data_IF_791890614839
#
_entry.id   IF_791890614839
#
_cell.length_a   1.000
_cell.length_b   1.000
_cell.length_c   1.000
_cell.angle_alpha   90.00
_cell.angle_beta   90.00
_cell.angle_gamma   90.00
#
_symmetry.space_group_name_H-M   'P 1'
#
loop_
_entity.id
_entity.type
_entity.pdbx_description
1 polymer ?
#
# COMPACT_ATOMS: atom_id res chain seq x y z
N UNK A 1 -3.34 50.85 -24.58
CA UNK A 1 -3.48 50.44 -23.49
C UNK A 1 -4.64 49.75 -23.26
N UNK A 2 -4.84 48.00 -23.19
CA UNK A 2 -6.17 46.95 -22.97
C UNK A 2 -5.71 46.90 -21.47
N UNK A 3 -6.41 46.97 -20.52
CA UNK A 3 -6.81 46.64 -19.06
C UNK A 3 -7.23 45.05 -19.35
N UNK A 4 -6.37 44.18 -19.08
CA UNK A 4 -6.89 42.54 -19.32
C UNK A 4 -7.44 42.64 -17.62
N UNK A 5 -8.28 42.75 -17.00
CA UNK A 5 -9.07 42.84 -15.78
C UNK A 5 -9.36 40.77 -15.83
N UNK A 6 -8.36 40.05 -15.36
CA UNK A 6 -8.80 38.55 -14.87
C UNK A 6 -9.40 38.61 -13.88
N UNK A 7 -10.93 38.40 -14.19
CA UNK A 7 -11.81 37.91 -12.96
C UNK A 7 -11.68 36.73 -12.99
N UNK A 8 -10.60 36.51 -11.67
CA UNK A 8 -10.64 35.60 -10.51
C UNK A 8 -11.56 35.13 -9.82
N UNK A 9 -12.72 34.66 -10.49
CA UNK A 9 -14.14 34.64 -9.75
C UNK A 9 -13.86 32.62 -9.50
N UNK A 10 -13.38 32.41 -8.12
CA UNK A 10 -13.28 31.53 -8.26
C UNK A 10 -12.69 30.80 -6.67
N UNK A 11 -13.29 31.94 -5.50
CA UNK A 11 -13.18 30.49 -4.37
C UNK A 11 -13.75 29.68 -3.97
N UNK A 12 -13.64 29.08 -4.32
CA UNK A 12 -14.40 27.93 -3.62
C UNK A 12 -14.06 27.32 -2.54
N UNK A 13 -14.87 28.12 -1.79
CA UNK A 13 -14.77 27.18 -0.03
C UNK A 13 -14.21 25.75 0.08
N UNK A 14 -13.00 25.56 0.15
CA UNK A 14 -12.94 24.05 0.73
C UNK A 14 -14.15 24.15 1.94
N UNK A 15 -14.77 22.91 1.44
CA UNK A 15 -16.07 22.76 2.71
C UNK A 15 -14.83 22.08 3.72
N UNK A 16 -14.29 22.52 4.46
CA UNK A 16 -13.65 21.90 5.65
C UNK A 16 -14.19 21.41 6.79
N UNK A 17 -14.69 20.02 6.61
CA UNK A 17 -15.84 19.14 7.83
C UNK A 17 -15.70 20.45 8.79
N UNK A 18 -16.53 21.19 9.23
CA UNK A 18 -17.07 22.06 10.64
C UNK A 18 -17.45 20.97 11.83
N UNK A 19 -17.56 19.63 11.34
CA UNK A 19 -18.25 18.61 12.75
C UNK A 19 -16.70 17.58 12.71
N UNK A 20 -16.62 16.99 13.89
CA UNK A 20 -16.01 16.07 14.39
C UNK A 20 -16.42 14.88 13.51
N UNK A 21 -15.37 13.89 13.29
CA UNK A 21 -15.78 12.77 12.76
C UNK A 21 -14.58 11.75 13.30
N UNK A 22 -15.56 10.29 13.55
CA UNK A 22 -13.87 9.44 13.68
C UNK A 22 -13.79 9.04 12.74
N UNK A 23 -12.31 8.73 12.81
CA UNK A 23 -11.95 7.63 11.66
C UNK A 23 -10.66 6.57 11.91
N UNK A 24 -10.96 5.33 11.19
CA UNK A 24 -9.81 4.28 11.69
C UNK A 24 -9.13 3.96 10.35
N UNK A 25 -7.87 3.76 10.97
CA UNK A 25 -7.09 3.23 9.85
C UNK A 25 -6.24 1.92 9.77
N UNK A 26 -6.68 1.31 9.39
CA UNK A 26 -6.36 -0.52 10.14
C UNK A 26 -5.60 -1.20 8.61
N UNK A 27 -4.50 -1.53 8.45
CA UNK A 27 -3.97 -2.36 7.43
C UNK A 27 -3.43 -3.84 7.98
N UNK A 28 -3.75 -5.16 7.63
CA UNK A 28 -3.28 -5.88 8.40
C UNK A 28 -3.38 -7.43 7.72
N UNK A 29 -2.38 -8.21 7.33
CA UNK A 29 -2.36 -9.55 6.75
C UNK A 29 -3.70 -10.14 7.41
N UNK A 30 -4.17 -11.11 6.39
CA UNK A 30 -5.12 -12.51 6.93
C UNK A 30 -4.15 -13.52 7.44
N UNK A 31 -2.57 -13.55 7.21
CA UNK A 31 -2.05 -14.56 8.21
C UNK A 31 -1.39 -14.46 9.66
N UNK A 32 -2.20 -12.85 10.27
CA UNK A 32 -2.35 -12.44 11.31
C UNK A 32 -3.28 -12.80 12.37
N UNK A 33 -2.61 -13.34 13.47
CA UNK A 33 -3.72 -13.24 14.42
C UNK A 33 -3.90 -12.48 15.06
N UNK A 34 -3.00 -11.03 15.15
CA UNK A 34 -3.25 -10.27 15.60
C UNK A 34 -3.32 -8.90 14.56
N UNK A 35 -5.10 -7.73 14.86
CA UNK A 35 -4.81 -7.17 13.75
C UNK A 35 -4.66 -5.42 14.86
N UNK A 36 -4.04 -4.84 13.91
CA UNK A 36 -3.93 -3.20 15.00
C UNK A 36 -4.83 -2.63 14.50
N UNK A 37 -5.33 -1.81 15.03
CA UNK A 37 -6.46 -0.62 14.58
C UNK A 37 -6.00 0.74 15.52
N UNK A 38 -6.16 1.31 14.55
CA UNK A 38 -5.31 2.71 14.90
C UNK A 38 -7.08 3.42 14.56
N UNK A 39 -7.46 4.60 16.05
CA UNK A 39 -9.13 5.23 15.41
C UNK A 39 -8.41 6.55 16.27
N UNK A 40 -9.35 7.41 15.79
CA UNK A 40 -9.22 8.79 16.15
C UNK A 40 -10.37 9.51 16.16
N UNK A 41 -10.31 11.10 16.31
CA UNK A 41 -11.32 11.95 16.06
C UNK A 41 -10.59 12.86 15.25
N UNK A 42 -11.20 13.31 14.46
CA UNK A 42 -11.28 14.30 12.93
C UNK A 42 -11.41 15.60 14.11
N UNK A 43 -10.64 16.50 13.99
CA UNK A 43 -10.25 18.37 14.89
C UNK A 43 -10.63 19.19 13.85
N UNK A 44 -11.74 19.74 13.79
CA UNK A 44 -11.80 20.96 12.69
C UNK A 44 -10.81 22.02 12.29
N UNK A 45 -10.05 22.26 11.75
CA UNK A 45 -9.05 23.15 11.40
C UNK A 45 -9.31 24.84 12.01
N UNK A 46 -10.63 24.68 12.23
CA UNK A 46 -11.04 26.15 12.77
C UNK A 46 -12.11 26.12 13.42
N UNK A 47 -11.48 26.84 14.92
CA UNK A 47 -12.75 27.05 15.84
C UNK A 47 -12.00 26.15 17.21
N UNK A 48 -11.32 24.63 16.66
CA UNK A 48 -11.05 23.55 17.87
C UNK A 48 -10.11 24.26 18.87
N UNK A 49 -10.34 24.77 20.27
CA UNK A 49 -9.29 24.63 21.07
C UNK A 49 -8.90 23.00 21.57
N UNK A 50 -8.09 22.62 21.27
CA UNK A 50 -7.89 21.06 21.17
C UNK A 50 -6.83 20.70 22.05
N UNK A 51 -7.92 20.08 23.20
CA UNK A 51 -7.99 19.27 24.49
C UNK A 51 -9.35 18.49 24.21
N UNK A 52 -9.60 17.49 23.89
CA UNK A 52 -10.70 16.84 24.28
C UNK A 52 -10.42 15.16 23.49
N UNK A 53 -9.97 14.48 24.67
CA UNK A 53 -9.32 12.92 25.05
C UNK A 53 -10.98 12.51 24.85
N UNK A 54 -11.46 12.59 23.49
CA UNK A 54 -13.09 11.81 23.36
C UNK A 54 -12.56 10.19 23.53
N UNK A 55 -13.42 9.60 24.07
CA UNK A 55 -12.81 8.31 24.31
C UNK A 55 -13.48 7.41 23.35
N UNK A 56 -13.01 6.52 22.36
CA UNK A 56 -13.13 5.81 21.48
C UNK A 56 -13.40 4.31 22.64
N UNK A 57 -14.55 4.13 21.92
CA UNK A 57 -14.95 2.82 22.51
C UNK A 57 -15.01 1.60 20.68
N UNK A 58 -14.90 0.92 20.98
CA UNK A 58 -14.42 0.10 19.11
C UNK A 58 -14.70 -1.27 19.69
N UNK A 59 -16.07 -1.97 18.89
CA UNK A 59 -16.58 -3.12 18.71
C UNK A 59 -15.76 -4.08 17.64
N UNK A 60 -15.59 -5.58 17.87
CA UNK A 60 -15.16 -5.95 16.67
C UNK A 60 -16.25 -7.32 16.81
N UNK A 61 -16.36 -8.04 15.24
CA UNK A 61 -16.92 -9.31 15.24
C UNK A 61 -16.27 -9.62 13.96
N UNK A 62 -15.72 -11.58 14.20
CA UNK A 62 -15.70 -12.34 13.17
C UNK A 62 -16.70 -13.28 12.66
N UNK A 63 -16.77 -12.86 11.30
CA UNK A 63 -18.34 -13.70 11.37
C UNK A 63 -19.55 -13.36 11.70
N UNK A 64 -19.68 -12.32 12.21
CA UNK A 64 -20.70 -12.17 13.31
C UNK A 64 -20.87 -12.38 14.60
N UNK A 65 -19.45 -13.03 15.16
CA UNK A 65 -19.50 -13.84 16.76
C UNK A 65 -18.11 -12.89 16.90
N UNK A 66 -19.01 -11.95 17.87
CA UNK A 66 -18.03 -10.85 18.86
C UNK A 66 -16.69 -11.42 19.40
N UNK A 67 -15.49 -10.39 19.10
CA UNK A 67 -14.01 -10.75 19.56
C UNK A 67 -13.91 -10.03 20.61
N UNK A 68 -12.82 -9.80 21.73
CA UNK A 68 -11.82 -9.21 22.55
C UNK A 68 -11.33 -7.98 21.40
N UNK A 69 -12.13 -6.92 21.95
CA UNK A 69 -10.86 -5.85 21.46
C UNK A 69 -10.09 -5.80 22.89
N UNK A 70 -9.03 -5.15 23.01
CA UNK A 70 -7.59 -4.48 23.82
C UNK A 70 -7.63 -2.91 23.39
N UNK A 71 -7.88 -2.39 24.31
CA UNK A 71 -7.10 -0.66 24.13
C UNK A 71 -5.62 -1.22 24.49
N UNK A 72 -4.64 -0.09 23.50
CA UNK A 72 -3.12 0.02 23.58
C UNK A 72 -2.85 1.36 22.80
N UNK A 73 -3.15 2.49 24.28
CA UNK A 73 -3.07 3.40 24.19
C UNK A 73 -3.82 4.40 23.53
N UNK A 74 -3.41 5.11 21.97
CA UNK A 74 -4.20 5.24 20.87
C UNK A 74 -4.69 4.71 19.99
N UNK A 75 -4.27 3.11 20.35
CA UNK A 75 -4.72 1.77 18.96
C UNK A 75 -5.56 0.49 19.72
N UNK A 76 -5.92 0.18 18.90
CA UNK A 76 -6.95 -1.06 19.60
C UNK A 76 -6.24 -2.08 19.05
N UNK A 77 -6.30 -3.08 19.65
CA UNK A 77 -5.66 -4.63 19.41
C UNK A 77 -7.13 -5.56 19.56
N UNK A 78 -7.09 -6.30 18.59
CA UNK A 78 -7.92 -7.56 18.18
C UNK A 78 -7.31 -8.79 18.15
N UNK A 79 -7.52 -9.68 18.76
CA UNK A 79 -7.07 -10.81 19.00
C UNK A 79 -7.39 -11.97 17.97
N UNK A 80 -7.43 -12.99 17.33
CA UNK A 80 -8.06 -13.50 16.85
C UNK A 80 -7.36 -14.75 17.19
N UNK A 81 -8.34 -15.93 17.27
CA UNK A 81 -8.22 -17.39 17.40
C UNK A 81 -7.07 -18.06 16.58
N UNK A 82 -7.15 -17.98 15.02
CA UNK A 82 -6.78 -18.27 14.19
C UNK A 82 -6.22 -17.12 13.05
N UNK A 83 -5.45 -17.82 11.88
CA UNK A 83 -4.89 -16.84 10.93
C UNK A 83 -6.74 -17.00 10.16
N UNK A 84 -6.90 -15.72 9.35
CA UNK A 84 -8.34 -15.44 8.62
C UNK A 84 -7.97 -16.58 7.36
N UNK A 85 -9.26 -17.12 6.79
CA UNK A 85 -9.68 -17.35 6.04
C UNK A 85 -9.97 -17.22 4.88
N UNK A 86 -9.89 -17.61 3.79
CA UNK A 86 -11.10 -16.74 2.39
C UNK A 86 -12.03 -16.77 2.81
N UNK A 87 -13.26 -15.67 2.38
CA UNK A 87 -14.19 -15.18 2.93
C UNK A 87 -14.27 -14.90 4.71
N UNK A 88 -13.48 -15.22 5.20
CA UNK A 88 -14.05 -14.76 6.82
C UNK A 88 -14.09 -12.72 6.78
N UNK A 89 -15.10 -12.79 7.56
CA UNK A 89 -15.65 -11.50 7.76
C UNK A 89 -15.29 -10.79 9.31
N UNK A 90 -14.47 -9.36 9.08
CA UNK A 90 -14.25 -8.70 10.31
C UNK A 90 -15.02 -7.61 10.32
N UNK A 91 -15.70 -7.04 10.90
CA UNK A 91 -16.65 -5.71 11.23
C UNK A 91 -16.71 -4.97 12.21
N UNK A 92 -16.34 -4.11 12.11
CA UNK A 92 -15.99 -3.04 13.35
C UNK A 92 -16.64 -1.96 13.57
N UNK A 93 -17.66 -1.60 15.00
CA UNK A 93 -18.07 -0.05 14.78
C UNK A 93 -17.32 0.55 16.01
N UNK A 94 -17.28 1.75 15.73
CA UNK A 94 -16.63 2.74 16.54
C UNK A 94 -17.60 3.68 17.32
N UNK A 95 -17.72 3.79 18.53
CA UNK A 95 -18.50 5.03 19.37
C UNK A 95 -17.65 6.02 19.55
N UNK A 96 -18.10 6.93 20.37
CA UNK A 96 -17.68 8.40 21.04
C UNK A 96 -18.61 9.47 21.09
N UNK A 97 -18.68 9.48 22.79
CA UNK A 97 -19.97 10.49 22.90
C UNK A 97 -20.01 11.60 22.02
N UNK A 98 -21.46 11.93 21.67
CA UNK A 98 -21.23 13.69 20.67
C UNK A 98 -21.01 13.23 19.19
N UNK A 99 -20.14 11.84 18.82
CA UNK A 99 -20.25 12.26 17.50
C UNK A 99 -20.93 10.81 17.02
N UNK A 100 -21.05 10.94 16.02
CA UNK A 100 -22.17 9.67 14.95
C UNK A 100 -21.52 8.60 15.24
N UNK A 101 -21.80 6.95 15.80
CA UNK A 101 -21.14 6.02 15.37
C UNK A 101 -20.69 6.10 13.70
N UNK A 102 -19.84 4.96 13.90
CA UNK A 102 -19.26 4.57 12.45
C UNK A 102 -18.80 3.51 12.17
N UNK A 103 -19.06 3.16 10.99
CA UNK A 103 -18.95 1.43 10.81
C UNK A 103 -17.91 0.49 9.67
N UNK A 104 -17.69 -0.46 9.51
CA UNK A 104 -16.90 -0.74 8.44
C UNK A 104 -16.99 -2.48 8.79
N UNK A 105 -16.60 -2.91 7.22
CA UNK A 105 -16.52 -4.52 6.95
C UNK A 105 -15.29 -5.00 6.39
N UNK A 106 -14.54 -5.16 7.04
CA UNK A 106 -13.77 -6.61 5.86
C UNK A 106 -13.48 -7.25 5.17
N UNK A 107 -13.77 -8.33 4.40
CA UNK A 107 -13.87 -9.63 3.99
C UNK A 107 -12.73 -9.95 3.15
N UNK A 108 -12.00 -10.38 3.89
CA UNK A 108 -10.87 -11.62 3.51
C UNK A 108 -10.99 -12.14 2.01
N UNK A 109 -10.44 -11.95 1.10
CA UNK A 109 -9.94 -12.27 0.05
C UNK A 109 -9.32 -13.51 -0.08
N UNK A 110 -8.99 -14.46 -0.86
CA UNK A 110 -8.73 -15.45 -1.91
C UNK A 110 -7.60 -15.31 -1.97
N UNK A 111 -6.30 -16.48 -1.67
CA UNK A 111 -5.01 -15.48 -1.81
C UNK A 111 -4.37 -15.71 -3.20
N UNK A 112 -3.83 -14.55 -3.78
CA UNK A 112 -3.39 -15.26 -5.01
C UNK A 112 -2.48 -16.38 -5.39
N UNK A 113 -2.56 -16.51 -6.80
CA UNK A 113 -2.12 -17.49 -7.26
C UNK A 113 -0.97 -17.22 -8.56
N UNK A 114 0.24 -17.27 -7.34
CA UNK A 114 1.62 -17.20 -8.92
C UNK A 114 1.97 -18.50 -9.36
N UNK A 115 1.67 -18.45 -10.76
CA UNK A 115 2.45 -19.50 -11.52
C UNK A 115 3.82 -19.53 -11.75
N UNK A 116 4.43 -18.32 -11.44
CA UNK A 116 6.32 -18.58 -12.09
C UNK A 116 6.38 -16.59 -11.94
N UNK A 117 7.80 -16.72 -10.88
CA UNK A 117 8.10 -15.60 -11.05
C UNK A 117 9.90 -15.53 -11.41
N UNK A 118 10.15 -14.71 -12.75
CA UNK A 118 11.73 -14.78 -13.41
C UNK A 118 11.99 -13.65 -13.62
N UNK A 119 13.08 -13.51 -13.30
CA UNK A 119 14.23 -12.27 -13.36
C UNK A 119 15.13 -12.25 -14.12
N UNK A 120 15.77 -11.29 -14.97
CA UNK A 120 16.70 -10.97 -15.49
C UNK A 120 17.62 -9.65 -15.52
N UNK A 121 18.76 -9.67 -15.15
CA UNK A 121 19.21 -8.20 -15.49
C UNK A 121 19.33 -7.24 -16.41
N UNK A 122 19.02 -6.18 -16.69
CA UNK A 122 19.12 -5.18 -17.95
C UNK A 122 19.85 -4.53 -17.20
N UNK A 123 21.09 -3.86 -18.28
CA UNK A 123 22.25 -2.63 -18.18
C UNK A 123 21.15 -1.44 -18.59
N UNK A 124 21.25 -0.39 -18.38
CA UNK A 124 20.58 0.81 -18.75
C UNK A 124 22.28 1.73 -18.50
N UNK A 125 22.19 2.57 -19.03
CA UNK A 125 23.46 3.38 -18.99
C UNK A 125 24.32 3.80 -18.32
N UNK A 126 25.22 3.97 -18.04
CA UNK A 126 26.27 4.18 -16.83
C UNK A 126 26.21 4.34 -15.24
N UNK A 127 26.20 2.85 -14.88
CA UNK A 127 26.11 2.70 -13.74
C UNK A 127 24.85 2.11 -13.44
N UNK A 128 23.51 2.40 -13.75
CA UNK A 128 22.19 1.75 -13.33
C UNK A 128 22.03 0.38 -13.67
N UNK A 129 22.04 -0.56 -12.77
CA UNK A 129 21.21 -2.10 -13.45
C UNK A 129 19.90 -2.05 -13.29
N UNK A 130 19.25 -2.95 -13.31
CA UNK A 130 17.60 -3.22 -13.47
C UNK A 130 17.32 -4.42 -13.40
N UNK A 131 16.66 -5.18 -12.61
CA UNK A 131 15.74 -6.82 -12.82
C UNK A 131 14.91 -6.13 -13.73
N UNK A 132 14.57 -6.59 -14.48
CA UNK A 132 13.04 -7.26 -15.12
C UNK A 132 12.31 -8.18 -15.00
N UNK A 133 11.78 -8.11 -14.46
CA UNK A 133 10.72 -9.70 -13.87
C UNK A 133 9.46 -9.98 -14.56
N UNK A 134 9.29 -11.31 -15.07
CA UNK A 134 7.98 -11.52 -15.41
C UNK A 134 7.58 -12.45 -14.24
N UNK A 135 6.06 -12.47 -14.34
CA UNK A 135 5.14 -12.99 -13.06
C UNK A 135 4.22 -13.64 -14.26
N UNK A 136 3.41 -14.89 -13.69
CA UNK A 136 2.73 -15.45 -14.44
C UNK A 136 1.95 -15.80 -12.83
N UNK A 137 0.96 -15.23 -13.17
CA UNK A 137 -0.35 -14.75 -12.83
C UNK A 137 -1.40 -16.08 -12.73
N UNK A 138 -2.52 -16.58 -11.55
CA UNK A 138 -4.15 -17.51 -12.02
C UNK A 138 -4.35 -16.36 -12.47
N UNK A 139 -5.19 -16.20 -14.31
CA UNK A 139 -6.20 -15.34 -14.26
C UNK A 139 -7.76 -15.71 -13.19
N UNK A 140 -8.01 -14.31 -13.14
CA UNK A 140 -9.32 -14.42 -12.47
C UNK A 140 -11.16 -14.00 -13.79
N UNK A 141 -11.74 -14.29 -13.47
CA UNK A 141 -13.00 -14.07 -13.76
C UNK A 141 -13.51 -12.62 -13.86
N UNK A 142 -13.49 -12.25 -12.64
CA UNK A 142 -13.29 -10.76 -12.08
C UNK A 142 -11.94 -9.85 -12.03
N UNK A 143 -12.40 -8.57 -11.90
CA UNK A 143 -10.73 -7.76 -11.72
C UNK A 143 -10.56 -8.21 -10.57
N UNK A 144 -9.51 -8.02 -10.44
CA UNK A 144 -8.62 -8.69 -9.43
C UNK A 144 -7.50 -7.64 -9.13
N UNK A 145 -7.79 -6.71 -7.95
CA UNK A 145 -6.43 -5.93 -7.40
C UNK A 145 -5.40 -6.67 -6.86
N UNK A 146 -4.26 -6.23 -6.78
CA UNK A 146 -3.08 -6.34 -6.43
C UNK A 146 -2.19 -5.47 -6.10
N UNK A 147 -1.73 -4.90 -4.73
CA UNK A 147 -0.13 -4.67 -4.18
C UNK A 147 1.15 -5.16 -4.37
N UNK A 148 2.19 -5.26 -5.20
CA UNK A 148 3.16 -5.82 -5.24
C UNK A 148 4.08 -5.45 -4.96
N UNK A 149 4.98 -5.90 -4.30
CA UNK A 149 6.22 -5.61 -3.56
C UNK A 149 7.60 -6.37 -3.90
N UNK A 150 8.49 -6.13 -4.09
CA UNK A 150 9.97 -6.40 -4.23
C UNK A 150 10.56 -6.55 -3.14
N UNK A 151 11.63 -7.25 -2.55
CA UNK A 151 12.89 -7.22 -1.21
C UNK A 151 13.60 -8.17 -2.06
N UNK A 152 14.98 -7.43 -2.22
CA UNK A 152 16.24 -8.45 -2.45
C UNK A 152 16.91 -7.74 -1.42
N UNK A 153 18.42 -8.53 -1.55
CA UNK A 153 19.56 -8.95 -0.72
C UNK A 153 20.56 -9.44 -1.42
N UNK A 154 21.86 -9.06 -1.29
CA UNK A 154 23.10 -9.44 -1.42
C UNK A 154 23.64 -9.98 -0.25
N UNK A 155 24.27 -10.97 -0.63
CA UNK A 155 25.41 -11.68 0.71
C UNK A 155 26.57 -12.40 0.38
N UNK A 156 27.43 -12.68 0.86
CA UNK A 156 28.68 -13.20 0.34
C UNK A 156 28.93 -13.86 2.16
N UNK A 157 29.51 -15.23 1.68
CA UNK A 157 30.13 -16.45 2.76
C UNK A 157 31.46 -15.94 2.97
N UNK A 158 31.76 -15.82 2.66
CA UNK A 158 33.38 -15.73 2.34
C UNK A 158 34.20 -14.08 3.04
N UNK A 159 32.67 -13.16 3.29
CA UNK A 159 33.25 -12.14 3.72
C UNK A 159 32.42 -12.21 5.44
N UNK A 160 31.71 -13.11 5.80
CA UNK A 160 31.06 -13.21 6.21
C UNK A 160 29.96 -12.32 6.97
N UNK A 161 29.72 -11.99 5.71
CA UNK A 161 28.09 -10.77 5.62
C UNK A 161 26.85 -12.39 5.45
N UNK A 162 26.69 -11.77 6.94
CA UNK A 162 25.46 -12.65 7.19
C UNK A 162 24.34 -12.53 5.93
N UNK A 163 23.44 -13.77 5.57
CA UNK A 163 22.31 -13.14 4.98
C UNK A 163 21.57 -11.53 5.91
N UNK A 164 21.40 -10.46 5.35
CA UNK A 164 20.93 -9.63 5.81
C UNK A 164 19.68 -10.08 5.46
N UNK A 165 18.39 -8.72 6.22
CA UNK A 165 17.38 -8.00 5.99
C UNK A 165 17.47 -8.07 4.54
N UNK A 166 16.09 -9.06 4.08
CA UNK A 166 15.18 -8.10 2.45
C UNK A 166 15.17 -7.00 2.94
N UNK A 167 15.46 -6.31 1.98
CA UNK A 167 14.86 -4.74 1.75
C UNK A 167 14.50 -4.47 0.30
N UNK A 168 13.27 -3.39 0.77
CA UNK A 168 12.34 -3.20 -0.37
C UNK A 168 13.00 -2.87 -1.67
N UNK A 169 12.94 -2.75 -3.03
CA UNK A 169 13.16 -2.25 -3.81
C UNK A 169 12.57 -1.61 -4.75
N UNK A 170 12.73 -0.18 -5.43
CA UNK A 170 11.90 0.57 -5.72
C UNK A 170 10.88 -0.01 -7.08
N UNK A 171 10.17 0.02 -7.63
CA UNK A 171 9.39 -0.42 -8.98
C UNK A 171 9.05 0.74 -9.94
N UNK A 172 10.04 0.49 -11.09
CA UNK A 172 9.72 0.90 -12.17
C UNK A 172 8.22 1.28 -12.67
N UNK A 173 7.65 1.99 -12.82
CA UNK A 173 6.07 2.46 -12.78
C UNK A 173 5.87 3.11 -13.65
N UNK A 174 7.09 3.87 -14.55
CA UNK A 174 6.65 4.63 -15.39
C UNK A 174 7.00 3.77 -17.31
N UNK A 175 6.07 4.39 -17.98
CA UNK A 175 6.31 3.52 -19.08
C UNK A 175 5.48 1.96 -19.22
N UNK A 176 5.22 1.87 -18.06
CA UNK A 176 4.17 0.14 -17.94
C UNK A 176 2.59 0.57 -17.40
N UNK A 177 1.76 0.53 -18.58
CA UNK A 177 0.15 0.82 -19.02
C UNK A 177 -0.56 -0.44 -17.74
N UNK A 178 0.13 -1.53 -17.02
CA UNK A 178 -0.47 -1.97 -15.86
C UNK A 178 -0.64 -1.10 -14.80
N UNK A 179 0.26 -0.16 -14.54
CA UNK A 179 0.49 0.48 -13.51
C UNK A 179 -0.30 1.83 -13.35
N UNK A 180 -0.99 1.84 -12.81
CA UNK A 180 -2.03 3.11 -12.84
C UNK A 180 -1.80 4.57 -12.73
N UNK A 181 -0.67 4.39 -11.64
CA UNK A 181 0.63 5.56 -11.22
C UNK A 181 1.15 5.93 -12.32
N UNK A 182 1.35 5.87 -13.46
CA UNK A 182 1.64 6.57 -14.82
C UNK A 182 0.71 8.17 -14.73
N UNK A 183 1.05 9.09 -13.59
CA UNK A 183 1.08 10.41 -14.43
C UNK A 183 2.01 10.89 -14.92
N UNK A 184 1.78 11.22 -15.89
CA UNK A 184 3.14 12.37 -16.70
C UNK A 184 2.96 13.51 -15.93
N UNK A 185 3.98 13.48 -14.67
CA UNK A 185 4.18 14.87 -14.06
C UNK A 185 5.56 15.10 -14.54
N UNK A 186 5.34 15.95 -15.32
CA UNK A 186 6.40 17.27 -15.88
C UNK A 186 7.67 18.06 -15.28
N UNK A 187 7.61 17.31 -13.70
CA UNK A 187 8.45 17.88 -13.10
C UNK A 187 8.48 16.92 -11.70
N UNK A 188 8.30 15.81 -11.72
CA UNK A 188 8.69 14.92 -10.77
C UNK A 188 9.00 14.14 -11.37
N UNK A 189 10.54 13.33 -10.83
CA UNK A 189 11.35 12.39 -10.53
C UNK A 189 10.89 10.77 -10.10
N UNK A 190 9.53 11.01 -9.75
CA UNK A 190 9.58 9.69 -8.91
C UNK A 190 8.80 8.58 -10.03
N UNK A 191 9.86 7.79 -11.30
CA UNK A 191 9.62 7.01 -11.87
C UNK A 191 9.48 5.52 -11.44
N UNK A 192 9.72 5.52 -9.84
CA UNK A 192 9.75 4.56 -9.35
C UNK A 192 8.82 4.80 -8.15
N UNK A 193 7.89 3.66 -7.84
CA UNK A 193 7.70 3.60 -6.12
C UNK A 193 8.29 2.27 -5.55
N UNK A 194 7.78 2.22 -3.71
CA UNK A 194 7.84 0.81 -2.72
C UNK A 194 6.95 -0.36 -3.21
N UNK A 195 5.72 -0.03 -4.26
CA UNK A 195 5.19 -0.95 -4.43
C UNK A 195 4.66 -0.60 -5.83
N UNK A 196 3.85 -1.37 -6.71
CA UNK A 196 2.92 -1.54 -7.72
C UNK A 196 1.60 -1.58 -7.15
N UNK A 197 0.71 -1.01 -7.96
CA UNK A 197 -0.65 -1.55 -7.97
C UNK A 197 -1.32 -1.74 -9.34
N UNK A 198 -1.98 -3.27 -9.38
CA UNK A 198 -2.62 -3.98 -10.50
C UNK A 198 -4.17 -4.11 -10.30
N UNK A 199 -4.43 -3.87 -11.44
CA UNK A 199 -5.80 -4.39 -11.28
C UNK A 199 -5.84 -5.50 -12.86
N UNK A 200 -6.34 -6.48 -12.41
CA UNK A 200 -6.16 -7.57 -13.18
C UNK A 200 -7.26 -8.40 -13.92
N UNK A 201 -7.57 -8.66 -14.92
CA UNK A 201 -8.87 -9.77 -15.36
C UNK A 201 -8.75 -9.88 -16.90
N UNK A 202 -8.63 -11.39 -16.74
CA UNK A 202 -8.70 -12.33 -17.78
C UNK A 202 -7.26 -12.27 -17.90
N UNK A 203 -5.87 -11.18 -17.52
CA UNK A 203 -4.39 -11.20 -17.82
C UNK A 203 -3.87 -12.01 -16.66
N UNK A 204 -3.24 -12.70 -17.49
CA UNK A 204 -2.03 -13.78 -16.74
C UNK A 204 -0.45 -13.62 -16.10
N UNK A 205 -0.16 -12.69 -16.87
CA UNK A 205 1.62 -11.90 -17.34
C UNK A 205 1.62 -10.80 -17.23
N UNK A 206 2.34 -10.35 -16.04
CA UNK A 206 2.88 -9.07 -15.57
C UNK A 206 4.32 -8.87 -15.93
N UNK A 207 4.80 -8.12 -16.45
CA UNK A 207 6.10 -7.46 -16.68
C UNK A 207 6.69 -5.92 -16.30
N UNK A 208 7.58 -6.12 -15.56
CA UNK A 208 7.72 -4.82 -15.02
C UNK A 208 9.38 -4.91 -14.29
N UNK A 209 10.02 -3.77 -14.07
CA UNK A 209 11.60 -3.57 -13.76
C UNK A 209 11.19 -3.07 -12.04
N UNK A 210 12.55 -3.16 -11.52
CA UNK A 210 13.03 -2.84 -10.07
C UNK A 210 14.17 -2.38 -9.78
N UNK A 211 15.00 -1.16 -9.53
CA UNK A 211 16.49 -1.10 -8.87
C UNK A 211 16.88 -1.58 -8.23
N UNK A 212 18.00 -2.26 -9.02
CA UNK A 212 18.69 -2.60 -7.80
C UNK A 212 20.31 -2.56 -8.31
N UNK A 213 21.49 -2.85 -7.48
CA UNK A 213 22.45 -2.59 -8.17
C UNK A 213 23.37 -4.26 -8.30
N UNK A 214 23.55 -4.55 -9.29
CA UNK A 214 24.79 -5.49 -9.50
C UNK A 214 25.60 -5.30 -8.90
N UNK A 215 26.60 -6.56 -8.04
CA UNK A 215 27.60 -6.31 -7.31
C UNK A 215 28.26 -7.84 -8.33
N UNK A 216 29.22 -7.03 -8.82
CA UNK A 216 30.80 -7.50 -9.34
C UNK A 216 32.01 -7.49 -9.06
N UNK A 217 32.74 -8.50 -9.45
CA UNK A 217 34.07 -8.60 -9.28
C UNK A 217 34.66 -7.43 -10.08
N UNK A 218 35.28 -6.77 -9.84
CA UNK A 218 36.61 -6.47 -10.48
C UNK A 218 37.39 -7.13 -11.15
N UNK A 219 37.21 -7.14 -12.58
CA UNK A 219 38.61 -8.45 -13.36
C UNK A 219 39.74 -7.92 -12.82
N UNK A 220 40.63 -7.14 -12.03
CA UNK A 220 41.91 -6.96 -11.78
C UNK A 220 42.10 -6.92 -9.60
N UNK A 221 40.40 -7.65 -9.39
CA UNK A 221 40.77 -7.89 -7.40
C UNK A 221 41.23 -9.15 -7.62
N UNK A 222 42.47 -8.84 -6.35
CA UNK A 222 43.52 -9.75 -5.55
C UNK A 222 42.34 -10.90 -5.20
N UNK A 223 41.24 -10.41 -4.97
CA UNK A 223 40.35 -11.55 -4.53
C UNK A 223 39.01 -11.24 -4.68
N UNK A 224 38.22 -12.80 -5.36
CA UNK A 224 37.05 -12.89 -5.80
C UNK A 224 36.48 -12.90 -4.81
N UNK A 225 35.26 -12.68 -4.95
CA UNK A 225 34.31 -12.49 -3.83
C UNK A 225 33.08 -13.50 -4.61
N UNK A 226 33.02 -13.96 -3.73
CA UNK A 226 31.42 -15.23 -3.72
C UNK A 226 30.36 -14.18 -3.26
N UNK A 227 29.56 -13.16 -4.35
CA UNK A 227 28.25 -12.49 -3.94
C UNK A 227 27.11 -13.14 -5.01
N UNK A 228 26.00 -13.48 -3.92
CA UNK A 228 25.02 -14.52 -3.50
C UNK A 228 23.72 -12.98 -3.64
N UNK A 229 22.71 -13.50 -4.89
CA UNK A 229 21.73 -12.48 -5.09
C UNK A 229 20.73 -12.97 -4.70
N UNK A 230 19.87 -12.66 -4.09
CA UNK A 230 18.38 -13.21 -3.29
C UNK A 230 17.39 -11.80 -3.75
N UNK A 231 16.18 -12.61 -4.42
CA UNK A 231 14.77 -11.41 -4.73
C UNK A 231 13.69 -12.43 -4.23
N UNK A 232 12.76 -11.76 -3.87
CA UNK A 232 11.46 -12.17 -3.79
C UNK A 232 10.23 -11.33 -4.23
N UNK A 233 9.35 -11.87 -4.85
CA UNK A 233 7.94 -10.60 -4.84
C UNK A 233 6.86 -11.38 -3.71
N UNK A 234 6.33 -10.38 -3.13
CA UNK A 234 4.89 -10.02 -2.59
C UNK A 234 4.28 -9.88 -3.16
N UNK A 235 2.89 -10.67 -3.36
CA UNK A 235 1.65 -10.05 -4.13
C UNK A 235 0.84 -10.25 -3.47
N UNK A 236 -0.15 -9.05 -2.73
CA UNK A 236 -1.11 -9.02 -1.90
C UNK A 236 -2.53 -8.73 -2.91
N UNK A 237 -3.32 -10.14 -2.35
CA UNK A 237 -4.63 -9.49 -2.86
C UNK A 237 -5.26 -8.38 -2.04
N UNK A 238 -5.73 -7.21 -2.58
CA UNK A 238 -6.62 -6.52 -1.75
C UNK A 238 -8.02 -5.87 -2.46
N UNK A 239 -9.02 -5.76 -1.56
CA UNK A 239 -9.97 -5.22 -1.60
C UNK A 239 -10.00 -3.99 -3.10
N UNK A 240 -10.88 -3.61 -3.83
CA UNK A 240 -11.27 -2.65 -4.88
C UNK A 240 -11.30 -1.39 -3.32
N UNK A 241 -11.39 -1.40 -2.75
CA UNK A 241 -11.62 -0.02 -1.85
C UNK A 241 -10.22 0.61 -1.48
N UNK A 242 -9.01 -0.29 -0.87
CA UNK A 242 -8.56 -0.56 -0.16
C UNK A 242 -7.29 0.24 -1.75
N UNK A 243 -7.63 -0.80 -2.75
CA UNK A 243 -6.76 -0.31 -4.38
C UNK A 243 -6.93 1.00 -4.32
N UNK A 244 -8.75 1.87 -4.40
CA UNK A 244 -8.65 3.13 -4.58
C UNK A 244 -8.29 4.10 -3.48
N UNK A 245 -8.39 3.56 -2.31
CA UNK A 245 -7.25 4.61 -1.03
C UNK A 245 -6.10 4.83 -1.81
N UNK A 246 -5.31 3.69 -1.88
CA UNK A 246 -4.14 4.10 -2.61
C UNK A 246 -3.54 4.64 -3.29
N UNK A 247 -4.77 4.50 -4.77
CA UNK A 247 -4.46 5.74 -5.38
C UNK A 247 -4.76 6.93 -4.80
N UNK A 248 -5.82 7.12 -4.29
CA UNK A 248 -6.21 8.81 -3.95
C UNK A 248 -5.13 9.36 -3.37
N UNK A 249 -4.49 8.47 -2.48
CA UNK A 249 -3.30 8.97 -1.38
C UNK A 249 -2.32 8.88 -2.09
N UNK A 250 -2.12 8.47 -3.32
CA UNK A 250 -0.81 9.03 -3.98
C UNK A 250 -1.23 10.22 -5.00
N UNK A 251 -2.44 10.09 -5.17
CA UNK A 251 -3.11 11.37 -6.47
C UNK A 251 -2.49 12.52 -5.44
N UNK A 252 -3.48 12.55 -4.08
CA UNK A 252 -3.26 13.99 -3.26
C UNK A 252 -1.79 13.90 -2.06
N UNK A 253 -0.38 12.98 -2.78
CA UNK A 253 0.85 13.71 -2.72
C UNK A 253 1.30 13.94 -3.45
N UNK A 254 0.92 13.62 -5.03
CA UNK A 254 1.66 14.62 -6.25
C UNK A 254 0.80 15.56 -6.31
N UNK A 255 -0.27 16.22 -5.61
CA UNK A 255 -1.40 17.33 -5.99
C UNK A 255 -0.53 18.93 -5.40
N UNK A 256 -0.47 19.82 -6.75
CA UNK A 256 0.03 20.81 -6.66
C UNK A 256 -0.85 21.48 -5.67
N UNK A 257 -0.31 22.77 -4.53
CA UNK A 257 -0.71 23.48 -4.05
C UNK A 257 -2.24 24.45 -5.54
N UNK A 258 -1.96 24.41 -6.04
CA UNK A 258 -2.64 25.14 -7.14
C UNK A 258 -4.29 24.23 -7.64
N UNK A 259 -3.60 22.78 -7.43
CA UNK A 259 -4.94 22.29 -7.92
C UNK A 259 -6.05 21.53 -7.20
N UNK A 260 -7.13 21.24 -7.31
CA UNK A 260 -8.11 20.73 -6.32
C UNK A 260 -7.72 19.88 -5.50
N UNK A 261 -8.25 20.11 -4.47
CA UNK A 261 -7.68 18.72 -3.40
C UNK A 261 -8.89 17.37 -3.63
N UNK A 262 -7.79 16.66 -3.72
CA UNK A 262 -7.91 14.96 -3.85
C UNK A 262 -8.95 14.76 -2.78
N UNK A 263 -9.80 14.52 -3.01
CA UNK A 263 -10.75 13.14 -2.08
C UNK A 263 -10.03 11.84 -1.91
N UNK A 264 -9.59 11.64 -0.54
CA UNK A 264 -8.68 10.30 -0.34
C UNK A 264 -10.05 9.56 0.12
N UNK A 265 -10.24 8.00 -0.46
CA UNK A 265 -11.27 6.78 -1.00
C UNK A 265 -10.83 6.45 0.98
N UNK A 266 -12.18 6.56 1.33
CA UNK A 266 -12.65 5.39 2.46
C UNK A 266 -13.43 4.35 2.38
N UNK A 267 -13.22 3.51 2.91
CA UNK A 267 -14.46 2.13 3.12
C UNK A 267 -15.38 2.42 4.57
N UNK A 268 -14.94 3.38 5.38
CA UNK A 268 -15.77 3.99 6.69
C UNK A 268 -16.93 4.45 6.48
N UNK A 269 -18.30 3.69 6.85
CA UNK A 269 -19.43 4.49 6.94
C UNK A 269 -19.69 5.32 8.26
N UNK A 270 -20.01 6.75 7.45
CA UNK A 270 -20.42 7.78 8.53
C UNK A 270 -19.04 8.24 9.11
N UNK A 271 -17.63 8.02 8.74
CA UNK A 271 -16.12 8.11 9.22
C UNK A 271 -15.14 8.12 8.10
N UNK A 272 -13.76 8.75 8.49
CA UNK A 272 -12.48 8.09 7.30
C UNK A 272 -11.74 7.15 7.37
N UNK A 273 -11.32 7.38 6.59
CA UNK A 273 -10.24 6.38 6.38
C UNK A 273 -9.93 4.67 5.78
N UNK A 274 -10.11 3.91 6.05
CA UNK A 274 -9.43 2.39 5.36
C UNK A 274 -9.55 1.38 6.39
N UNK A 275 -10.16 0.43 6.34
CA UNK A 275 -10.02 -1.32 7.12
C UNK A 275 -9.53 -2.06 6.11
N UNK A 276 -8.71 -2.73 5.83
CA UNK A 276 -8.45 -3.54 5.50
C UNK A 276 -7.54 -5.13 5.76
N UNK A 277 -8.25 -6.19 5.50
CA UNK A 277 -7.47 -7.26 5.45
C UNK A 277 -6.85 -7.83 4.13
N UNK A 278 -5.47 -7.62 3.91
CA UNK A 278 -5.29 -8.27 2.03
C UNK A 278 -4.76 -9.95 2.77
N UNK A 279 -4.34 -10.37 1.38
CA UNK A 279 -3.80 -11.96 1.85
C UNK A 279 -2.64 -11.99 0.78
N UNK A 280 -1.42 -12.20 1.58
CA UNK A 280 -0.19 -11.62 0.55
C UNK A 280 0.16 -13.33 0.18
N UNK A 281 0.71 -13.36 -0.79
CA UNK A 281 1.84 -14.96 -1.48
C UNK A 281 3.10 -14.22 -1.84
N UNK A 282 4.32 -14.71 -0.86
CA UNK A 282 5.67 -14.56 -1.01
C UNK A 282 6.04 -15.41 -1.95
N UNK A 283 6.77 -15.13 -3.08
CA UNK A 283 7.32 -16.35 -3.97
C UNK A 283 9.06 -15.47 -4.49
N UNK A 284 10.49 -16.49 -4.44
CA UNK A 284 11.29 -16.06 -4.86
C UNK A 284 11.19 -16.07 -6.25
N UNK A 285 11.93 -14.95 -7.26
CA UNK A 285 12.28 -14.38 -8.03
C UNK A 285 13.11 -15.23 -8.32
N UNK A 286 13.28 -16.01 -9.89
CA UNK A 286 14.42 -16.99 -10.20
C UNK A 286 14.83 -15.74 -11.12
N UNK A 287 16.16 -15.42 -10.89
CA UNK A 287 17.06 -14.78 -12.00
C UNK A 287 17.96 -15.31 -12.14
N UNK A 288 18.43 -15.25 -13.55
CA UNK A 288 19.53 -15.47 -14.80
C UNK A 288 20.35 -14.58 -15.20
#
# INVERSE_FOLDING_TARGET
>A
MLFFTSCFNGSRELEVPKSKHIYINSISSASSTELRVKAGITIPLIGANGNSENDIELSAHHNSTPIVVKKDGASFIIKLDRELNANDEISLIATSEGIPSISTVARVLGAPKLLRAKGEWVHFDEGSSRVQVKLSIEPTKEVAYYRLIVRSKWYSESLGVSPGTLLERKIVTLGNPLFPQQKDQLFNEVNNAPFALLSLKNESDVTFSYYDVKLENSPDAPVKMDWEYSAEVELQRISKDYYLYLLTCMDSENNNAFENPIKIHSNIIGGFGIFEIYTPLTTPILIK
#
